data_IF_075121721812
#
_entry.id   IF_075121721812
#
_cell.length_a   1.000
_cell.length_b   1.000
_cell.length_c   1.000
_cell.angle_alpha   90.00
_cell.angle_beta   90.00
_cell.angle_gamma   90.00
#
_symmetry.space_group_name_H-M   'P 1'
#
loop_
_entity.id
_entity.type
_entity.pdbx_description
1 polymer ?
#
# COMPACT_ATOMS: atom_id res chain seq x y z
N UNK A 1 4.41 -2.63 19.27
CA UNK A 1 5.09 -3.86 18.13
C UNK A 1 6.31 -2.85 17.45
N UNK A 2 7.49 -3.72 17.99
CA UNK A 2 8.44 -3.07 17.36
C UNK A 2 8.94 -2.88 16.38
N UNK A 3 8.93 -2.17 15.29
CA UNK A 3 9.57 -2.12 14.12
C UNK A 3 10.54 -2.57 14.15
N UNK A 4 11.30 -3.80 14.27
CA UNK A 4 12.80 -3.84 14.40
C UNK A 4 13.17 -5.10 13.49
N UNK A 5 14.20 -4.66 12.75
CA UNK A 5 14.58 -5.76 11.56
C UNK A 5 15.21 -6.62 12.57
N UNK A 6 14.44 -7.52 12.01
CA UNK A 6 14.63 -8.80 12.93
C UNK A 6 15.61 -9.83 11.80
N UNK A 7 16.96 -10.58 12.81
CA UNK A 7 17.59 -10.95 11.94
C UNK A 7 17.52 -11.91 10.91
N UNK A 8 16.66 -12.05 10.30
CA UNK A 8 16.12 -13.25 9.11
C UNK A 8 15.80 -13.12 8.36
N UNK A 9 16.41 -11.40 7.84
CA UNK A 9 16.07 -10.82 6.17
C UNK A 9 17.06 -11.18 5.24
N UNK A 10 16.28 -11.78 4.13
CA UNK A 10 17.07 -12.01 3.16
C UNK A 10 16.98 -11.07 2.21
N UNK A 11 17.63 -9.97 1.49
CA UNK A 11 17.61 -8.87 0.09
C UNK A 11 18.21 -9.38 -0.92
N UNK A 12 17.45 -9.39 -2.01
CA UNK A 12 18.45 -9.51 -3.00
C UNK A 12 19.38 -8.58 -3.47
N UNK A 13 18.60 -7.08 -3.48
CA UNK A 13 19.49 -5.74 -3.19
C UNK A 13 19.29 -5.28 -2.55
N UNK A 14 20.31 -4.91 -1.50
CA UNK A 14 20.47 -4.30 0.03
C UNK A 14 21.29 -2.89 0.25
N UNK A 15 20.02 -1.26 0.06
CA UNK A 15 20.61 -0.03 -0.08
C UNK A 15 20.29 0.29 1.97
N UNK A 16 21.82 0.09 2.19
CA UNK A 16 21.51 0.92 3.64
C UNK A 16 21.92 1.94 4.28
N UNK A 17 21.25 2.92 4.67
CA UNK A 17 22.30 4.01 4.38
C UNK A 17 22.72 4.68 3.50
N UNK A 18 21.81 4.50 2.21
CA UNK A 18 22.58 5.09 1.26
C UNK A 18 21.81 6.11 0.87
N UNK A 19 22.49 6.88 -0.13
CA UNK A 19 21.98 8.61 -0.26
C UNK A 19 22.67 9.02 -1.72
N UNK A 20 21.80 9.13 -2.74
CA UNK A 20 22.33 9.66 -4.25
C UNK A 20 22.13 8.50 -5.33
N UNK A 21 21.69 7.23 -4.88
CA UNK A 21 21.51 6.04 -5.61
C UNK A 21 20.77 5.40 -6.51
N UNK A 22 21.19 5.52 -8.04
CA UNK A 22 19.68 4.91 -8.79
C UNK A 22 20.04 3.40 -8.98
N UNK A 23 19.15 2.77 -8.66
CA UNK A 23 19.29 1.13 -9.43
C UNK A 23 17.80 0.67 -10.46
N UNK A 24 18.87 0.37 -11.48
CA UNK A 24 17.79 0.51 -12.66
C UNK A 24 18.47 -0.77 -13.04
N UNK A 25 17.09 -1.19 -14.61
CA UNK A 25 17.71 -2.17 -15.38
C UNK A 25 17.82 -3.32 -15.20
N UNK A 26 17.35 -4.06 -14.07
CA UNK A 26 18.22 -5.11 -13.54
C UNK A 26 16.54 -6.23 -13.39
N UNK A 27 16.96 -7.30 -13.37
CA UNK A 27 16.14 -8.65 -13.40
C UNK A 27 16.46 -9.01 -12.02
N UNK A 28 15.37 -9.20 -10.90
CA UNK A 28 16.23 -9.51 -9.60
C UNK A 28 14.80 -11.09 -8.88
N UNK A 29 15.23 -11.45 -8.30
CA UNK A 29 14.71 -12.84 -7.51
C UNK A 29 14.82 -12.46 -6.37
N UNK A 30 14.70 -13.28 -5.23
CA UNK A 30 14.82 -14.00 -4.21
C UNK A 30 13.93 -14.83 -3.52
N UNK A 31 13.93 -16.35 -4.07
CA UNK A 31 13.62 -17.26 -3.38
C UNK A 31 13.99 -18.52 -2.65
N UNK A 32 14.09 -19.07 -1.79
CA UNK A 32 14.59 -20.96 -1.44
C UNK A 32 14.27 -21.54 -2.53
N UNK A 33 15.49 -22.30 -3.18
CA UNK A 33 15.23 -23.05 -4.15
C UNK A 33 13.89 -23.87 -4.45
N UNK A 34 12.89 -23.83 -3.42
CA UNK A 34 11.49 -24.50 -3.34
C UNK A 34 11.21 -24.29 -4.97
N UNK A 35 10.12 -25.25 -5.00
CA UNK A 35 9.41 -24.37 -6.21
C UNK A 35 8.66 -23.88 -6.14
N UNK A 36 7.89 -22.83 -6.10
CA UNK A 36 6.60 -21.99 -6.26
C UNK A 36 5.53 -22.65 -6.82
N UNK A 37 4.94 -23.31 -6.11
CA UNK A 37 3.27 -23.68 -6.08
C UNK A 37 2.73 -22.70 -6.51
N UNK A 38 1.05 -22.82 -5.90
CA UNK A 38 -0.08 -21.96 -5.99
C UNK A 38 0.38 -20.84 -4.86
N UNK A 39 1.18 -20.91 -3.47
CA UNK A 39 1.92 -19.75 -2.52
C UNK A 39 2.94 -19.39 -3.04
N UNK A 40 3.50 -18.55 -2.38
CA UNK A 40 4.55 -18.07 -2.40
C UNK A 40 5.21 -18.03 -0.93
N UNK A 41 4.34 -18.05 0.25
CA UNK A 41 4.80 -18.49 1.73
C UNK A 41 5.89 -19.36 2.01
N UNK A 42 7.08 -19.15 2.84
CA UNK A 42 7.53 -20.19 2.85
C UNK A 42 7.32 -20.63 4.42
N UNK A 43 7.58 -22.23 4.93
CA UNK A 43 7.44 -22.51 5.74
C UNK A 43 8.73 -22.33 6.92
N UNK A 44 9.72 -21.62 6.39
CA UNK A 44 10.79 -21.15 6.83
C UNK A 44 10.66 -19.58 7.36
N UNK A 45 9.74 -19.42 7.28
CA UNK A 45 9.37 -17.96 7.56
C UNK A 45 10.05 -16.98 7.43
N UNK A 46 11.25 -17.43 6.91
CA UNK A 46 12.39 -16.24 6.33
C UNK A 46 11.52 -14.60 5.79
N UNK A 47 11.95 -13.92 5.95
CA UNK A 47 11.44 -12.52 5.56
C UNK A 47 12.59 -12.11 4.06
N UNK A 48 11.80 -11.84 3.06
CA UNK A 48 12.94 -12.14 1.62
C UNK A 48 12.12 -11.13 0.74
N UNK A 49 13.03 -9.80 0.36
CA UNK A 49 12.62 -8.89 -0.38
C UNK A 49 13.47 -8.70 -1.81
N UNK A 50 13.23 -8.37 -2.90
CA UNK A 50 13.58 -8.21 -4.19
C UNK A 50 14.31 -6.87 -3.82
N UNK A 51 14.41 -5.80 -3.68
CA UNK A 51 14.96 -4.52 -2.85
C UNK A 51 14.28 -3.92 -1.90
N UNK A 52 15.32 -4.39 -0.90
CA UNK A 52 15.33 -3.18 0.34
C UNK A 52 16.11 -1.95 0.89
N UNK A 53 15.51 -1.18 1.17
CA UNK A 53 15.96 0.53 1.33
C UNK A 53 15.94 0.57 3.23
N UNK A 54 17.10 1.19 3.25
CA UNK A 54 16.97 1.07 5.00
C UNK A 54 17.93 2.45 4.91
N UNK A 55 17.00 3.03 6.23
CA UNK A 55 17.84 4.20 6.72
C UNK A 55 17.75 3.85 8.38
N UNK A 56 18.88 4.33 8.62
CA UNK A 56 19.02 4.27 10.06
C UNK A 56 19.74 4.56 10.96
N UNK A 57 21.53 5.06 10.52
CA UNK A 57 22.36 6.11 11.14
C UNK A 57 22.89 6.96 10.46
N UNK A 58 22.08 7.19 9.41
CA UNK A 58 22.67 8.29 8.19
C UNK A 58 21.92 9.79 8.36
N UNK A 59 21.12 9.66 8.99
CA UNK A 59 19.74 10.77 9.19
C UNK A 59 18.97 10.46 7.90
N UNK A 60 18.72 11.19 6.94
CA UNK A 60 17.88 11.77 5.63
C UNK A 60 18.63 11.01 4.78
N UNK A 61 18.38 9.48 4.14
CA UNK A 61 18.36 8.92 3.27
C UNK A 61 17.76 9.75 1.73
N UNK A 62 18.53 10.67 1.11
CA UNK A 62 17.99 11.26 -0.06
C UNK A 62 18.52 11.05 -1.46
N UNK A 63 17.66 11.07 -2.40
CA UNK A 63 17.68 10.89 -3.69
C UNK A 63 17.91 9.54 -3.82
N UNK A 64 16.78 8.45 -3.71
CA UNK A 64 16.69 7.11 -4.53
C UNK A 64 15.90 7.32 -4.90
N UNK A 65 16.64 6.54 -6.43
CA UNK A 65 15.77 6.22 -7.50
C UNK A 65 15.80 4.58 -7.96
N UNK A 66 14.55 3.88 -7.56
CA UNK A 66 14.45 2.60 -8.43
C UNK A 66 13.60 2.69 -9.45
N UNK A 67 14.09 2.59 -10.39
CA UNK A 67 13.81 2.73 -11.94
C UNK A 67 13.70 1.18 -12.79
N UNK A 68 12.54 1.12 -13.95
CA UNK A 68 12.75 -0.11 -15.30
C UNK A 68 13.50 -1.73 -14.44
N UNK A 69 12.80 -1.71 -13.52
CA UNK A 69 13.28 -3.17 -12.72
C UNK A 69 12.34 -3.72 -12.59
N UNK A 70 12.70 -5.21 -13.10
CA UNK A 70 12.35 -6.76 -13.02
C UNK A 70 12.47 -7.25 -11.91
N UNK A 71 11.27 -7.57 -10.79
CA UNK A 71 11.36 -7.99 -9.71
C UNK A 71 10.50 -9.46 -9.68
N UNK A 72 10.53 -10.32 -9.42
CA UNK A 72 9.55 -11.51 -9.33
C UNK A 72 10.15 -13.00 -8.84
N UNK A 73 9.45 -13.72 -8.35
CA UNK A 73 9.63 -14.81 -7.64
C UNK A 73 10.30 -14.59 -5.81
N UNK A 74 9.31 -13.33 -5.58
CA UNK A 74 10.30 -13.27 -4.06
C UNK A 74 9.17 -13.74 -2.69
N UNK A 75 9.71 -15.13 -2.48
CA UNK A 75 8.81 -15.89 -1.80
C UNK A 75 9.17 -15.96 -0.21
N UNK A 76 9.06 -14.58 0.69
CA UNK A 76 9.28 -14.39 1.56
C UNK A 76 8.02 -15.03 3.02
N UNK A 77 7.87 -14.32 3.98
CA UNK A 77 6.66 -14.65 5.35
C UNK A 77 5.55 -13.89 4.52
N UNK A 78 5.09 -14.02 4.13
CA UNK A 78 3.31 -13.42 3.96
C UNK A 78 2.61 -13.10 5.12
N UNK A 79 3.11 -13.44 6.10
CA UNK A 79 2.63 -13.58 7.20
C UNK A 79 2.85 -11.92 8.14
N UNK A 80 4.11 -11.79 8.21
CA UNK A 80 4.56 -10.35 8.88
C UNK A 80 4.37 -9.51 7.91
N UNK A 81 3.14 -8.54 8.70
CA UNK A 81 2.83 -7.08 7.93
C UNK A 81 4.18 -6.15 7.86
N UNK A 82 4.89 -6.29 9.20
CA UNK A 82 5.62 -5.08 9.73
C UNK A 82 6.82 -5.41 9.06
N UNK A 83 7.52 -5.78 8.06
CA UNK A 83 8.74 -6.35 8.13
C UNK A 83 9.21 -6.09 6.44
N UNK A 84 10.46 -5.65 6.02
CA UNK A 84 10.81 -6.18 5.15
C UNK A 84 10.46 -7.49 3.78
N UNK A 85 10.10 -7.32 3.15
CA UNK A 85 8.81 -8.32 2.69
C UNK A 85 8.22 -8.25 1.25
N UNK A 86 8.63 -8.85 -0.08
CA UNK A 86 8.26 -8.25 -0.77
C UNK A 86 8.82 -8.26 -2.22
N UNK A 87 8.33 -7.52 -3.03
CA UNK A 87 9.17 -6.84 -4.08
C UNK A 87 10.00 -5.74 -3.76
N UNK A 88 9.48 -4.39 -3.32
CA UNK A 88 10.04 -3.34 -3.08
C UNK A 88 9.88 -3.07 -1.51
N UNK A 89 10.62 -2.88 -0.86
CA UNK A 89 10.04 -2.43 0.64
C UNK A 89 11.22 -1.65 1.43
N UNK A 90 11.14 -0.27 1.52
CA UNK A 90 11.64 0.90 2.20
C UNK A 90 11.39 0.84 3.83
N UNK A 91 12.14 1.42 4.49
CA UNK A 91 12.22 1.35 5.90
C UNK A 91 12.96 2.36 6.96
N UNK A 92 12.49 2.75 7.70
CA UNK A 92 13.31 3.66 8.31
C UNK A 92 13.06 3.18 10.25
N UNK A 93 14.77 2.58 10.44
CA UNK A 93 14.78 1.98 11.83
C UNK A 93 15.16 2.86 12.64
N UNK A 94 15.36 3.05 14.04
CA UNK A 94 15.67 3.84 14.92
C UNK A 94 17.37 4.23 14.83
N UNK A 95 17.80 4.93 14.91
CA UNK A 95 19.02 5.12 14.89
C UNK A 95 19.80 4.71 16.23
N UNK A 96 21.17 4.60 16.31
CA UNK A 96 22.10 4.71 17.34
C UNK A 96 21.98 5.65 18.54
N UNK A 97 22.47 6.91 17.95
CA UNK A 97 22.59 8.38 17.97
C UNK A 97 21.61 8.97 17.04
N UNK A 98 20.32 9.28 17.30
CA UNK A 98 19.53 10.66 16.67
C UNK A 98 20.15 11.99 17.17
N UNK A 99 20.66 12.36 18.16
CA UNK A 99 21.67 13.27 18.22
C UNK A 99 22.52 13.99 17.34
N UNK A 100 23.20 13.32 16.89
CA UNK A 100 24.13 13.21 16.24
C UNK A 100 23.82 13.11 14.83
N UNK A 101 22.91 12.21 14.87
CA UNK A 101 22.71 11.44 12.78
C UNK A 101 21.73 12.26 12.78
N UNK A 102 21.02 12.97 13.14
CA UNK A 102 19.35 13.08 12.92
C UNK A 102 18.22 12.28 12.66
N UNK A 103 16.83 12.37 12.71
CA UNK A 103 16.09 11.20 12.21
C UNK A 103 16.82 10.23 11.25
N UNK A 104 16.06 9.31 11.05
CA UNK A 104 16.01 7.84 9.71
C UNK A 104 15.02 8.86 9.77
N UNK A 105 15.13 9.07 7.70
CA UNK A 105 14.04 8.99 7.03
C UNK A 105 14.26 8.73 5.42
N UNK A 106 13.55 9.06 4.77
CA UNK A 106 13.92 9.00 3.42
C UNK A 106 13.15 10.79 2.59
N UNK A 107 13.80 11.40 1.90
CA UNK A 107 13.70 12.48 0.92
C UNK A 107 14.11 12.03 -0.63
N UNK A 108 13.14 12.19 -1.37
CA UNK A 108 13.12 12.65 -2.94
C UNK A 108 13.22 11.24 -3.11
N UNK A 109 11.90 10.01 -3.14
CA UNK A 109 12.29 9.00 -3.51
C UNK A 109 11.55 9.37 -5.02
N UNK A 110 12.06 8.37 -5.72
CA UNK A 110 11.68 7.84 -6.85
C UNK A 110 11.60 6.13 -7.05
N UNK A 111 10.41 5.93 -7.37
CA UNK A 111 9.81 4.39 -7.52
C UNK A 111 9.46 4.22 -9.12
N UNK A 112 10.06 3.95 -10.33
CA UNK A 112 9.20 4.16 -11.49
C UNK A 112 9.21 2.79 -12.68
N UNK A 113 8.05 3.07 -12.81
CA UNK A 113 8.65 2.05 -14.13
C UNK A 113 8.98 0.58 -14.04
N UNK A 114 8.55 0.15 -12.67
CA UNK A 114 9.09 -1.29 -12.79
C UNK A 114 8.10 -2.21 -12.21
N UNK A 115 8.35 -3.54 -13.04
CA UNK A 115 7.25 -4.60 -12.84
C UNK A 115 7.67 -5.53 -11.92
N UNK A 116 6.84 -5.52 -11.11
CA UNK A 116 6.50 -6.64 -9.87
C UNK A 116 5.84 -7.98 -9.97
N UNK A 117 6.24 -8.75 -9.57
CA UNK A 117 5.51 -10.18 -10.73
C UNK A 117 6.00 -11.24 -9.28
N UNK A 118 4.53 -11.99 -8.69
CA UNK A 118 4.63 -13.41 -7.94
C UNK A 118 5.71 -12.65 -6.69
N UNK A 119 5.42 -11.80 -6.08
CA UNK A 119 6.02 -10.99 -4.62
C UNK A 119 5.40 -11.61 -3.27
N UNK A 120 5.88 -11.67 -1.95
CA UNK A 120 5.28 -12.60 -0.98
C UNK A 120 4.54 -11.37 -0.54
N UNK A 121 4.54 -10.38 0.48
CA UNK A 121 3.67 -9.78 1.37
C UNK A 121 3.23 -8.27 0.67
N UNK A 122 4.40 -7.78 0.41
CA UNK A 122 4.11 -6.49 -0.45
C UNK A 122 4.64 -6.62 -1.76
N UNK A 123 4.07 -5.67 -2.37
CA UNK A 123 4.22 -5.47 -3.63
C UNK A 123 5.45 -4.10 -4.21
N UNK A 124 5.39 -3.43 -3.62
CA UNK A 124 6.02 -1.88 -3.51
C UNK A 124 5.52 -1.20 -2.19
N UNK A 125 6.34 -0.52 -1.08
CA UNK A 125 5.82 0.09 0.34
C UNK A 125 7.20 1.12 0.28
N UNK A 126 6.90 2.18 0.15
CA UNK A 126 7.50 3.12 1.21
C UNK A 126 6.95 2.73 2.58
N UNK A 127 7.17 2.06 3.83
CA UNK A 127 6.94 1.17 4.88
C UNK A 127 6.95 1.56 6.30
N UNK A 128 7.27 1.41 7.33
CA UNK A 128 7.10 1.48 8.43
C UNK A 128 8.46 2.24 9.00
N UNK A 129 8.02 3.16 9.97
CA UNK A 129 8.86 3.71 10.93
C UNK A 129 8.94 4.25 12.15
N UNK A 130 10.50 3.70 12.68
CA UNK A 130 10.44 4.03 14.38
C UNK A 130 9.95 5.02 14.85
N UNK A 131 9.74 6.02 14.26
CA UNK A 131 9.66 7.33 14.63
C UNK A 131 7.64 7.33 14.22
N UNK A 132 7.21 6.45 13.93
CA UNK A 132 5.31 6.06 14.05
C UNK A 132 4.63 6.56 14.80
N UNK A 133 5.01 6.74 16.58
CA UNK A 133 4.65 7.32 17.64
C UNK A 133 4.55 9.20 17.43
N UNK A 134 4.92 9.55 16.37
CA UNK A 134 4.75 11.25 16.20
C UNK A 134 3.34 11.43 15.46
N UNK A 135 3.11 10.38 14.60
CA UNK A 135 1.56 10.61 13.93
C UNK A 135 0.52 10.21 14.16
N UNK A 136 0.16 10.05 15.64
CA UNK A 136 -0.74 9.35 16.28
C UNK A 136 -1.49 10.46 15.83
N UNK A 137 -3.37 10.55 16.17
CA UNK A 137 -4.35 11.08 16.07
C UNK A 137 -5.16 11.40 14.74
N UNK A 138 -6.09 11.84 14.73
CA UNK A 138 -6.83 12.14 13.14
C UNK A 138 -6.06 13.17 12.57
N UNK A 139 -6.00 14.87 12.78
CA UNK A 139 -5.35 16.07 12.78
C UNK A 139 -3.85 15.82 12.19
N UNK A 140 -3.16 15.64 11.40
CA UNK A 140 -1.85 15.57 11.31
C UNK A 140 -1.25 16.57 11.10
N UNK A 141 -0.21 17.19 11.92
CA UNK A 141 0.43 18.56 11.74
C UNK A 141 1.93 18.28 10.96
N UNK A 142 1.60 19.86 10.18
CA UNK A 142 3.09 19.33 9.07
C UNK A 142 4.66 19.48 9.96
N UNK A 143 4.71 19.65 11.36
CA UNK A 143 5.92 19.56 12.00
C UNK A 143 6.75 17.88 12.33
N UNK A 144 5.75 17.04 12.33
CA UNK A 144 5.97 15.88 12.42
C UNK A 144 6.30 15.27 11.61
N UNK A 145 5.88 15.41 10.20
CA UNK A 145 6.44 15.04 8.63
C UNK A 145 7.88 15.58 8.50
N UNK A 146 7.81 16.93 8.61
CA UNK A 146 9.01 18.09 8.36
C UNK A 146 10.34 17.52 8.85
N UNK A 147 10.40 16.76 10.25
CA UNK A 147 11.29 16.15 11.18
C UNK A 147 11.46 14.93 11.37
N UNK A 148 10.58 13.32 10.86
CA UNK A 148 10.54 12.34 10.79
C UNK A 148 9.55 11.94 9.81
N UNK A 149 8.51 12.39 9.15
CA UNK A 149 8.09 12.49 8.06
C UNK A 149 9.14 11.94 6.74
N UNK A 150 8.66 11.06 5.41
CA UNK A 150 9.25 11.19 4.22
C UNK A 150 8.21 12.28 3.33
N UNK A 151 9.50 13.13 2.80
CA UNK A 151 8.84 14.09 1.87
C UNK A 151 9.45 13.47 0.48
N UNK A 152 8.83 14.32 -0.33
CA UNK A 152 9.23 14.31 -1.92
C UNK A 152 8.92 12.76 -2.23
N UNK A 153 8.03 12.09 -1.86
CA UNK A 153 7.83 10.48 -2.46
C UNK A 153 7.20 10.59 -3.91
N UNK A 154 7.63 9.86 -4.66
CA UNK A 154 6.97 9.63 -5.99
C UNK A 154 7.37 8.16 -6.58
N UNK A 155 5.89 7.63 -6.71
CA UNK A 155 5.86 6.07 -7.24
C UNK A 155 5.01 6.47 -8.09
N UNK A 156 5.35 5.97 -9.71
CA UNK A 156 4.69 5.91 -10.99
C UNK A 156 4.79 4.81 -11.97
N UNK A 157 4.13 4.60 -13.05
CA UNK A 157 4.08 4.18 -14.18
C UNK A 157 4.87 2.40 -13.44
N UNK A 158 4.19 1.53 -12.59
CA UNK A 158 4.49 0.68 -12.11
C UNK A 158 3.46 -0.32 -11.85
N UNK A 159 3.62 -1.75 -12.42
CA UNK A 159 3.29 -2.43 -12.58
C UNK A 159 2.91 -3.94 -11.16
N UNK A 160 2.24 -3.89 -10.68
CA UNK A 160 2.13 -4.68 -9.61
C UNK A 160 1.39 -6.38 -9.46
N UNK A 161 1.99 -7.28 -10.25
CA UNK A 161 0.81 -8.49 -10.52
C UNK A 161 0.99 -9.11 -9.48
N UNK A 162 -0.07 -10.07 -8.54
CA UNK A 162 0.25 -11.43 -7.76
C UNK A 162 1.06 -10.75 -6.37
N UNK A 163 1.12 -9.88 -5.52
CA UNK A 163 1.08 -9.55 -4.42
C UNK A 163 0.94 -10.60 -3.84
N UNK A 164 1.31 -11.88 -2.46
CA UNK A 164 0.77 -12.39 -1.64
C UNK A 164 -0.20 -11.23 -0.67
N UNK A 165 0.24 -9.84 -0.56
CA UNK A 165 -0.47 -9.41 0.21
C UNK A 165 -0.91 -7.74 -0.37
N UNK A 166 -0.78 -6.91 0.35
CA UNK A 166 -0.35 -5.20 -0.32
C UNK A 166 0.23 -4.61 -1.61
N UNK A 167 -0.59 -4.52 -2.21
CA UNK A 167 -0.04 -3.41 -3.91
C UNK A 167 1.14 -2.44 -3.85
N UNK A 168 0.27 -1.90 -3.55
CA UNK A 168 1.28 -0.38 -3.92
C UNK A 168 0.79 0.50 -2.20
N UNK A 169 2.07 1.07 -1.47
CA UNK A 169 1.71 1.60 -0.44
C UNK A 169 2.39 2.60 0.02
N UNK A 170 2.37 3.62 0.60
CA UNK A 170 2.91 4.63 1.11
C UNK A 170 2.81 5.23 2.62
N UNK A 171 3.40 5.53 3.28
CA UNK A 171 3.52 5.45 5.17
C UNK A 171 4.19 7.00 5.23
N UNK A 172 3.85 7.41 6.35
CA UNK A 172 4.53 8.38 6.94
C UNK A 172 4.86 9.39 6.23
N UNK A 173 4.73 9.86 4.95
CA UNK A 173 4.89 10.92 3.90
C UNK A 173 4.25 12.18 3.57
N UNK A 174 4.62 13.19 3.94
CA UNK A 174 4.13 14.60 3.38
C UNK A 174 3.86 14.52 1.97
N UNK A 175 2.63 14.86 1.42
CA UNK A 175 2.14 15.05 0.16
C UNK A 175 3.01 13.98 -1.19
N UNK A 176 2.61 13.03 -0.58
CA UNK A 176 3.46 11.55 -1.78
C UNK A 176 2.64 11.98 -2.51
N UNK A 177 3.46 11.76 -4.31
CA UNK A 177 2.60 11.51 -5.20
C UNK A 177 2.76 10.06 -5.71
N UNK A 178 1.36 9.21 -5.91
CA UNK A 178 1.41 8.16 -6.44
C UNK A 178 0.21 8.38 -7.47
N UNK A 179 0.98 7.82 -9.29
CA UNK A 179 0.03 8.24 -10.01
C UNK A 179 0.43 6.89 -11.58
N UNK A 180 -0.10 6.92 -12.34
CA UNK A 180 -0.20 6.06 -13.36
C UNK A 180 0.59 4.46 -13.10
N UNK A 181 -0.27 4.07 -11.80
CA UNK A 181 0.56 2.47 -11.27
C UNK A 181 -0.37 1.78 -11.42
N UNK A 182 -0.34 0.04 -11.73
CA UNK A 182 -1.59 -1.06 -11.50
C UNK A 182 -0.78 -1.80 -10.99
N UNK A 183 -2.29 -2.26 -9.93
CA UNK A 183 -2.13 -3.00 -8.68
C UNK A 183 -3.07 -4.22 -9.31
N UNK A 184 -2.92 -5.79 -9.50
CA UNK A 184 -3.51 -6.67 -10.54
C UNK A 184 -3.46 -7.96 -9.55
N UNK A 185 -4.24 -8.47 -9.43
CA UNK A 185 -5.00 -9.65 -8.24
C UNK A 185 -3.31 -10.09 -6.98
N UNK A 186 -3.97 -8.65 -6.24
CA UNK A 186 -3.25 -8.54 -5.15
C UNK A 186 -3.88 -9.49 -3.94
N UNK A 187 -3.29 -9.58 -2.45
CA UNK A 187 -3.92 -9.92 -1.75
C UNK A 187 -4.02 -11.57 -1.85
N UNK A 188 -3.39 -12.23 -2.98
CA UNK A 188 -3.54 -13.35 -3.33
C UNK A 188 -3.25 -15.05 -2.29
N UNK A 189 -2.45 -14.07 -1.30
CA UNK A 189 -2.07 -15.29 -0.33
C UNK A 189 -2.53 -15.00 1.37
N UNK A 190 -3.24 -13.81 1.32
CA UNK A 190 -3.96 -13.29 2.66
C UNK A 190 -5.49 -13.64 2.78
N UNK A 191 -6.08 -14.12 2.03
CA UNK A 191 -7.37 -13.82 1.34
C UNK A 191 -7.44 -14.94 2.50
N UNK A 192 -9.13 -15.26 2.29
CA UNK A 192 -9.71 -16.11 3.83
C UNK A 192 -10.11 -17.59 2.72
N UNK A 193 -9.55 -17.72 1.84
CA UNK A 193 -9.40 -18.86 1.08
C UNK A 193 -7.87 -19.73 1.35
N UNK A 194 -7.26 -19.47 1.30
CA UNK A 194 -5.82 -19.30 1.87
C UNK A 194 -5.29 -18.86 3.02
N UNK A 195 -5.32 -18.47 3.48
CA UNK A 195 -5.11 -18.00 4.81
C UNK A 195 -5.31 -18.52 5.63
N UNK A 196 -4.26 -19.36 6.61
CA UNK A 196 -4.25 -20.38 7.82
C UNK A 196 -3.82 -19.97 8.68
N UNK A 197 -3.17 -18.71 8.71
CA UNK A 197 -2.41 -18.44 9.97
C UNK A 197 -3.39 -18.23 11.16
N UNK A 198 -3.56 -19.29 12.41
CA UNK A 198 -4.73 -19.29 13.53
C UNK A 198 -3.37 -17.47 14.42
N UNK A 199 -5.01 -16.41 14.89
CA UNK A 199 -4.96 -15.26 15.71
C UNK A 199 -3.60 -14.60 15.43
N UNK A 200 -3.72 -14.35 14.22
CA UNK A 200 -3.20 -13.30 13.65
C UNK A 200 -4.42 -12.83 12.63
N UNK A 201 -4.83 -11.41 13.34
CA UNK A 201 -5.47 -10.65 12.60
C UNK A 201 -4.73 -9.70 11.71
N UNK A 202 -3.55 -9.48 12.06
CA UNK A 202 -2.95 -8.45 11.41
C UNK A 202 -2.09 -8.67 9.82
N UNK A 203 -2.41 -9.89 9.55
CA UNK A 203 -1.67 -10.29 8.40
C UNK A 203 -2.56 -10.45 7.53
N UNK A 204 -4.55 -10.22 8.06
CA UNK A 204 -5.05 -10.50 6.86
C UNK A 204 -6.07 -9.27 6.82
N UNK A 205 -4.96 -8.34 6.70
CA UNK A 205 -5.39 -6.75 6.04
C UNK A 205 -4.68 -6.34 5.30
N UNK A 206 -5.13 -6.54 4.04
CA UNK A 206 -4.47 -5.71 2.54
C UNK A 206 -5.43 -4.79 1.32
N UNK A 207 -4.90 -4.02 0.97
CA UNK A 207 -5.93 -3.50 0.08
C UNK A 207 -4.71 -3.12 -1.52
N UNK A 208 -5.31 -2.90 -2.50
CA UNK A 208 -4.70 -2.57 -3.80
C UNK A 208 -3.55 -1.61 -3.61
N UNK A 209 -4.28 -0.44 -3.77
CA UNK A 209 -3.13 1.05 -3.52
C UNK A 209 -3.95 1.90 -2.11
N UNK A 210 -2.58 2.34 -1.30
CA UNK A 210 -3.13 3.19 -0.53
C UNK A 210 -1.97 3.67 -0.04
N UNK A 211 -2.23 5.05 1.04
CA UNK A 211 -1.74 5.17 1.93
C UNK A 211 -1.76 5.11 3.54
N UNK A 212 -0.75 5.20 4.33
CA UNK A 212 -1.26 4.98 5.75
C UNK A 212 0.04 5.96 6.78
N UNK A 213 -1.32 6.94 7.40
CA UNK A 213 -0.41 7.98 7.82
C UNK A 213 0.32 9.17 7.07
N UNK A 214 0.03 9.34 5.93
CA UNK A 214 0.30 10.36 5.02
C UNK A 214 -0.89 11.40 5.45
N UNK A 215 0.03 12.49 4.86
CA UNK A 215 -0.68 14.25 5.21
C UNK A 215 -0.77 14.68 3.75
N UNK A 216 -1.94 15.17 3.18
CA UNK A 216 -1.91 15.54 1.78
C UNK A 216 -1.25 15.02 1.11
N UNK A 217 -2.10 13.22 0.52
CA UNK A 217 -1.26 12.05 -0.52
C UNK A 217 -2.26 12.31 -1.49
N UNK A 218 -1.52 12.26 -2.53
CA UNK A 218 -2.51 12.73 -4.29
C UNK A 218 -2.18 10.94 -4.64
N UNK A 219 -3.53 10.46 -5.18
CA UNK A 219 -3.43 9.15 -5.54
C UNK A 219 -3.87 9.60 -6.92
N UNK A 220 -3.59 9.56 -8.43
CA UNK A 220 -3.95 9.73 -9.42
C UNK A 220 -3.87 8.92 -10.66
N UNK A 221 -4.65 8.71 -11.12
CA UNK A 221 -4.45 7.60 -12.77
C UNK A 221 -3.90 6.23 -12.58
N UNK A 222 -4.47 5.52 -11.49
CA UNK A 222 -4.13 4.37 -10.74
C UNK A 222 -4.96 3.27 -11.47
N UNK A 223 -4.47 2.19 -11.53
CA UNK A 223 -5.68 1.22 -11.84
C UNK A 223 -5.42 0.09 -10.23
N UNK A 224 -6.21 -0.22 -9.89
CA UNK A 224 -7.11 -1.43 -8.62
C UNK A 224 -7.48 -2.51 -9.39
N UNK A 225 -6.95 -3.65 -9.53
CA UNK A 225 -8.19 -4.83 -9.89
C UNK A 225 -7.62 -6.19 -9.40
N UNK A 226 -8.87 -6.97 -9.28
CA UNK A 226 -8.93 -8.09 -8.62
C UNK A 226 -8.72 -8.40 -7.28
N UNK A 227 -8.37 -7.56 -6.84
CA UNK A 227 -7.86 -7.52 -4.59
C UNK A 227 -8.70 -8.44 -4.23
N UNK A 228 -8.20 -9.44 -3.91
CA UNK A 228 -8.60 -10.71 -3.08
C UNK A 228 -9.09 -10.58 -2.06
N UNK A 229 -10.02 -11.51 -1.60
CA UNK A 229 -11.03 -11.34 -0.20
C UNK A 229 -10.32 -11.46 0.96
N UNK A 230 -10.28 -10.79 1.53
CA UNK A 230 -9.72 -10.34 2.87
C UNK A 230 -10.45 -9.68 3.92
N UNK A 231 -10.18 -9.22 5.16
CA UNK A 231 -10.83 -8.38 6.14
C UNK A 231 -11.21 -6.91 5.44
N UNK A 232 -9.96 -6.47 4.91
CA UNK A 232 -9.58 -4.85 3.67
C UNK A 232 -10.44 -5.34 2.46
N UNK A 233 -9.57 -5.39 1.53
CA UNK A 233 -9.81 -6.08 -0.01
C UNK A 233 -10.19 -5.24 -1.01
N UNK A 234 -10.23 -3.64 -0.40
CA UNK A 234 -10.37 -2.92 -1.49
C UNK A 234 -9.53 -2.14 -2.76
N UNK A 235 -9.69 -1.68 -3.17
CA UNK A 235 -9.14 -1.62 -4.44
C UNK A 235 -8.05 -0.06 -3.73
N UNK A 236 -8.92 0.68 -3.23
CA UNK A 236 -8.14 1.75 -2.72
C UNK A 236 -8.50 2.20 -0.93
N UNK A 237 -7.61 2.71 -0.12
CA UNK A 237 -7.89 2.67 1.26
C UNK A 237 -7.31 3.74 1.46
N UNK A 238 -7.75 5.03 2.10
CA UNK A 238 -7.58 6.03 2.50
C UNK A 238 -7.43 5.71 4.43
N UNK A 239 -6.27 5.22 4.91
CA UNK A 239 -6.04 4.61 5.89
C UNK A 239 -5.30 5.79 7.31
N UNK A 240 -6.04 6.17 8.06
CA UNK A 240 -5.66 6.78 8.92
C UNK A 240 -4.73 8.16 8.71
N UNK A 241 -5.24 8.53 7.81
CA UNK A 241 -4.46 10.12 7.25
C UNK A 241 -4.97 11.12 7.20
N UNK A 242 -4.72 12.53 6.72
CA UNK A 242 -5.13 13.71 6.68
C UNK A 242 -4.85 14.17 5.52
N UNK A 243 -6.37 14.27 4.37
CA UNK A 243 -5.93 15.06 3.71
C UNK A 243 -6.06 14.33 2.51
N UNK A 244 -6.26 12.53 2.13
CA UNK A 244 -6.03 12.10 1.18
C UNK A 244 -6.88 11.88 -0.23
N UNK A 245 -5.62 12.38 -1.53
CA UNK A 245 -7.30 12.49 -2.59
C UNK A 245 -6.66 11.58 -2.81
N UNK A 246 -7.86 10.53 -3.65
CA UNK A 246 -7.91 10.05 -4.88
C UNK A 246 -8.75 10.43 -6.41
N UNK A 247 -7.99 10.38 -7.09
CA UNK A 247 -8.39 10.87 -8.11
C UNK A 247 -8.47 10.44 -9.66
N UNK A 248 -9.56 10.44 -10.78
CA UNK A 248 -9.00 9.97 -11.83
C UNK A 248 -8.60 8.77 -11.95
N UNK A 249 -8.64 8.20 -10.76
CA UNK A 249 -8.53 6.72 -10.80
C UNK A 249 -9.48 5.50 -11.27
N UNK A 250 -9.02 4.08 -11.79
CA UNK A 250 -9.90 3.00 -12.36
C UNK A 250 -9.57 1.89 -10.88
N UNK A 251 -10.79 1.18 -10.75
CA UNK A 251 -10.90 0.17 -10.23
C UNK A 251 -11.64 -1.17 -10.29
N UNK A 252 -11.69 -2.06 -11.08
CA UNK A 252 -12.52 -3.37 -11.33
C UNK A 252 -12.07 -4.40 -10.44
N UNK A 253 -13.68 -4.73 -10.20
CA UNK A 253 -13.38 -6.43 -9.66
C UNK A 253 -13.04 -7.10 -8.54
N UNK A 254 -12.79 -6.26 -7.75
CA UNK A 254 -12.32 -6.02 -6.20
C UNK A 254 -13.00 -6.54 -5.09
N UNK A 255 -12.54 -7.52 -4.73
CA UNK A 255 -13.78 -8.71 -4.07
C UNK A 255 -14.03 -7.96 -2.88
N UNK A 256 -13.46 -6.89 -2.18
CA UNK A 256 -13.71 -6.01 -0.77
C UNK A 256 -14.35 -4.90 -1.68
N UNK A 257 -14.81 -4.34 -2.40
CA UNK A 257 -15.02 -3.35 -3.11
C UNK A 257 -14.06 -2.02 -3.54
N UNK A 258 -14.52 -0.76 -3.90
CA UNK A 258 -13.73 0.37 -4.67
C UNK A 258 -12.94 0.64 -3.64
N UNK A 259 -13.45 1.66 -2.85
CA UNK A 259 -12.81 2.04 -1.72
C UNK A 259 -13.28 2.43 0.07
N UNK A 260 -12.35 1.94 0.63
CA UNK A 260 -12.44 2.29 1.97
C UNK A 260 -11.83 3.66 2.80
N UNK A 261 -12.50 4.41 3.62
CA UNK A 261 -11.83 5.46 4.55
C UNK A 261 -11.71 5.09 6.13
N UNK A 262 -10.36 4.34 6.74
CA UNK A 262 -10.06 3.24 7.44
C UNK A 262 -10.16 4.00 8.29
N UNK A 263 -11.57 3.51 9.47
CA UNK A 263 -10.91 4.66 11.10
C UNK A 263 -11.30 5.74 11.48
N UNK A 264 -11.49 5.85 12.91
CA UNK A 264 -11.72 7.28 12.82
C UNK A 264 -10.23 8.62 13.14
N UNK A 265 -9.41 7.69 12.84
CA UNK A 265 -7.97 8.52 12.36
C UNK A 265 -7.83 9.24 10.93
N UNK A 266 -8.77 8.55 9.85
CA UNK A 266 -8.78 8.92 8.40
C UNK A 266 -9.82 10.25 8.58
N UNK A 267 -9.37 10.90 8.41
CA UNK A 267 -10.30 12.55 8.04
C UNK A 267 -9.34 13.25 6.63
N UNK A 268 -10.15 14.20 6.32
CA UNK A 268 -10.67 14.95 5.32
C UNK A 268 -9.99 14.72 3.68
N UNK A 269 -10.42 13.38 3.80
CA UNK A 269 -10.36 12.37 2.20
C UNK A 269 -11.29 12.77 1.18
N UNK A 270 -10.68 12.35 0.42
CA UNK A 270 -11.68 13.02 -1.08
C UNK A 270 -11.23 11.85 -2.29
N UNK A 271 -12.68 10.81 -2.88
CA UNK A 271 -12.58 10.13 -3.85
C UNK A 271 -13.53 11.02 -4.94
N UNK A 272 -12.80 11.33 -5.73
CA UNK A 272 -13.37 12.11 -6.95
C UNK A 272 -13.09 11.85 -8.27
N UNK A 273 -13.91 11.74 -9.07
CA UNK A 273 -13.59 11.51 -10.71
C UNK A 273 -12.88 10.15 -11.23
N UNK A 274 -13.20 8.92 -10.16
CA UNK A 274 -12.85 7.68 -10.08
C UNK A 274 -14.07 7.19 -10.82
N UNK A 275 -13.80 5.94 -11.45
CA UNK A 275 -14.48 4.96 -12.46
C UNK A 275 -14.22 3.94 -11.63
N UNK A 276 -15.27 3.22 -11.30
CA UNK A 276 -15.02 1.37 -10.31
C UNK A 276 -15.98 1.36 -11.45
N UNK A 277 -15.85 -0.03 -11.80
CA UNK A 277 -16.56 -1.44 -12.58
C UNK A 277 -16.69 -2.90 -12.13
N UNK A 278 -17.43 -2.80 -11.99
CA UNK A 278 -17.93 -4.34 -10.91
C UNK A 278 -17.01 -5.19 -10.20
N UNK A 279 -16.74 -4.02 -9.21
CA UNK A 279 -16.58 -4.16 -7.73
C UNK A 279 -17.42 -5.09 -6.64
N UNK A 280 -16.96 -5.98 -6.08
CA UNK A 280 -18.10 -7.11 -5.84
C UNK A 280 -18.58 -6.34 -4.11
N UNK A 281 -17.69 -6.27 -3.43
CA UNK A 281 -18.32 -6.42 -2.03
C UNK A 281 -18.94 -5.05 -1.61
N UNK A 282 -19.17 -3.98 -2.10
CA UNK A 282 -19.37 -2.85 -1.90
C UNK A 282 -19.06 -1.44 -2.87
N UNK A 283 -19.45 -0.34 -2.74
CA UNK A 283 -18.78 0.49 -3.71
C UNK A 283 -17.60 1.21 -3.04
N UNK A 284 -18.19 1.88 -1.09
CA UNK A 284 -17.47 2.53 -0.29
C UNK A 284 -17.49 1.76 1.04
N UNK A 285 -16.32 1.86 2.01
CA UNK A 285 -16.43 0.96 3.19
C UNK A 285 -16.00 2.43 4.37
N UNK A 286 -17.34 3.38 4.51
CA UNK A 286 -16.64 4.60 5.71
C UNK A 286 -16.11 4.08 6.79
N UNK A 287 -16.37 2.96 7.50
CA UNK A 287 -15.63 2.20 8.50
C UNK A 287 -15.15 3.49 9.71
N UNK A 288 -15.82 3.44 10.39
CA UNK A 288 -16.10 4.32 11.54
C UNK A 288 -15.43 5.95 11.23
N UNK A 289 -15.23 6.49 9.91
CA UNK A 289 -14.62 7.37 9.35
C UNK A 289 -15.14 8.56 9.85
N UNK A 290 -14.54 10.21 10.33
CA UNK A 290 -15.52 11.25 10.78
C UNK A 290 -15.97 12.26 9.67
N UNK A 291 -15.36 11.91 8.22
CA UNK A 291 -15.59 12.76 7.43
C UNK A 291 -14.95 11.98 6.40
N UNK A 292 -15.92 11.63 5.05
CA UNK A 292 -15.07 11.99 3.64
C UNK A 292 -16.26 12.61 2.46
N UNK A 293 -15.46 12.97 1.41
CA UNK A 293 -15.63 13.39 0.33
C UNK A 293 -16.28 12.10 -0.75
N UNK A 294 -16.91 11.80 -0.95
CA UNK A 294 -17.23 11.08 -2.75
C UNK A 294 -18.15 12.26 -3.72
N UNK A 295 -17.31 12.32 -4.66
CA UNK A 295 -18.11 13.57 -5.44
C UNK A 295 -17.72 12.72 -6.43
N UNK A 296 -18.47 13.40 -8.06
CA UNK A 296 -18.22 12.82 -9.24
C UNK A 296 -17.46 11.88 -10.14
N UNK A 297 -18.16 10.75 -9.30
CA UNK A 297 -17.56 9.32 -9.70
C UNK A 297 -18.44 8.61 -10.37
N UNK A 298 -18.01 8.03 -11.20
CA UNK A 298 -18.54 6.95 -11.85
C UNK A 298 -18.72 5.68 -11.16
N UNK A 299 -19.96 4.90 -11.03
CA UNK A 299 -19.78 3.68 -11.00
C UNK A 299 -20.71 2.32 -11.58
N UNK A 300 -20.11 1.45 -12.11
CA UNK A 300 -20.99 0.76 -12.70
C UNK A 300 -21.38 -0.22 -11.96
N UNK A 301 -22.24 -0.72 -11.30
CA UNK A 301 -22.40 -1.98 -10.19
C UNK A 301 -23.62 -3.00 -10.83
N UNK A 302 -22.98 -4.39 -10.73
CA UNK A 302 -23.96 -5.31 -10.52
C UNK A 302 -25.02 -5.44 -10.00
N UNK A 303 -26.15 -5.83 -9.94
CA UNK A 303 -27.35 -5.99 -9.31
C UNK A 303 -26.90 -6.87 -7.92
N UNK A 304 -27.82 -6.41 -6.52
CA UNK A 304 -27.17 -6.88 -5.49
C UNK A 304 -25.96 -6.34 -4.96
N UNK A 305 -25.47 -5.66 -5.37
CA UNK A 305 -24.13 -4.72 -4.94
C UNK A 305 -24.47 -3.75 -3.75
N UNK A 306 -24.15 -3.34 -2.83
CA UNK A 306 -24.74 -2.25 -1.99
C UNK A 306 -23.83 -1.15 -2.31
N UNK A 307 -24.25 0.31 -2.15
CA UNK A 307 -23.22 1.34 -1.88
C UNK A 307 -22.73 1.43 -0.97
N UNK A 308 -22.72 1.55 0.35
CA UNK A 308 -21.87 0.70 1.47
C UNK A 308 -21.77 -0.38 1.84
N UNK A 309 -20.34 -0.89 1.84
CA UNK A 309 -20.24 -2.26 2.47
C UNK A 309 -20.49 -2.86 4.01
N UNK A 310 -21.84 -4.11 4.11
CA UNK A 310 -22.27 -4.09 4.87
C UNK A 310 -21.55 -4.20 6.29
N UNK A 311 -20.01 -4.73 6.40
CA UNK A 311 -18.96 -5.17 7.29
C UNK A 311 -18.58 -4.06 7.84
N UNK A 312 -18.02 -3.00 6.68
CA UNK A 312 -17.64 -1.67 6.89
C UNK A 312 -18.06 -0.37 7.19
N UNK A 313 -19.11 -0.62 7.45
CA UNK A 313 -19.97 0.83 7.40
C UNK A 313 -19.99 1.52 9.22
N UNK A 314 -20.87 2.20 9.25
CA UNK A 314 -20.74 3.30 10.13
C UNK A 314 -20.09 4.36 10.28
N UNK A 315 -19.58 4.64 9.07
CA UNK A 315 -18.42 6.37 9.30
C UNK A 315 -19.64 7.29 8.59
N UNK A 316 -19.19 8.21 8.71
CA UNK A 316 -19.39 9.23 8.23
C UNK A 316 -19.08 9.89 6.88
N UNK A 317 -19.54 10.12 5.70
CA UNK A 317 -19.50 11.16 4.10
C UNK A 317 -20.51 11.78 3.86
N UNK A 318 -19.50 12.23 2.92
CA UNK A 318 -20.59 13.05 2.23
C UNK A 318 -20.57 12.74 0.77
N UNK A 319 -21.47 12.27 -0.23
CA UNK A 319 -21.99 11.40 -1.79
C UNK A 319 -22.37 12.52 -2.52
N UNK A 320 -21.95 13.26 -3.81
CA UNK A 320 -22.82 14.03 -4.36
C UNK A 320 -22.45 13.86 -5.82
N UNK A 321 -22.65 14.29 -6.91
CA UNK A 321 -22.84 14.01 -8.14
C UNK A 321 -22.52 12.85 -8.59
N UNK A 322 -22.36 11.90 -7.88
CA UNK A 322 -21.96 10.22 -8.44
C UNK A 322 -23.11 9.67 -9.23
N UNK A 323 -22.51 8.99 -10.10
CA UNK A 323 -23.50 8.50 -10.99
C UNK A 323 -23.49 6.93 -11.01
N UNK A 324 -24.16 6.30 -10.87
CA UNK A 324 -24.56 4.76 -11.09
C UNK A 324 -25.02 4.27 -12.24
N UNK A 325 -24.41 3.44 -12.88
CA UNK A 325 -25.20 2.10 -13.96
C UNK A 325 -25.37 1.25 -13.59
N UNK A 326 -26.23 0.19 -14.11
CA UNK A 326 -26.47 -0.81 -13.81
C UNK A 326 -25.31 -1.81 -14.80
N UNK A 327 -24.71 -2.77 -14.17
CA UNK A 327 -24.04 -3.79 -15.54
C UNK A 327 -24.31 -4.36 -16.35
N UNK A 328 -25.83 -4.44 -16.07
CA UNK A 328 -26.25 -5.81 -16.86
C UNK A 328 -27.03 -4.92 -18.11
N UNK A 329 -26.84 -3.89 -18.48
CA UNK A 329 -27.07 -2.72 -19.33
C UNK A 329 -25.90 -2.93 -20.44
N UNK A 330 -24.70 -3.55 -20.18
CA UNK A 330 -23.43 -3.18 -20.93
C UNK A 330 -23.00 -5.00 -20.93
N UNK A 331 -23.41 -5.86 -21.25
CA UNK A 331 -23.76 -7.11 -21.01
C UNK A 331 -24.03 -7.36 -22.72
N UNK A 332 -23.01 -7.48 -23.77
CA UNK A 332 -23.36 -7.61 -25.36
C UNK A 332 -24.46 -9.32 -25.24
#
# INVERSE_FOLDING_TARGET
PTHVYRGYVSSAVLLYDAAYVTVQDLEITNHSGAVLGESYSQPDKMERTGVAVVAKDKGTCRGITLRDLAIHDVNGNVYDKHMNNGGIYMTALSPADEAATGPARFADVLVEGCYLYRVSRWGLAVGYTYAHAHFQGAALEDAPFLKYGHENVTIRDNYVKLAGGDGITVMYALRPLVEHNTADSVACEINDRVYSHPGDRAGKVAAGIWPWKCKDALFRCNEAADTRLNQDSMAYDADSGDGTVYEYNFSRQNEGGCVMFCLQEAIHNTFRHNVSFDDLGGTISPSENPDALIADNVFYVRDGVPFVRPQMGGGNYTAENNTFLPLDKFTP
#
